data_IF_475701707130
#
_entry.id   IF_475701707130
#
_cell.length_a   1.000
_cell.length_b   1.000
_cell.length_c   1.000
_cell.angle_alpha   90.00
_cell.angle_beta   90.00
_cell.angle_gamma   90.00
#
_symmetry.space_group_name_H-M   'P 1'
#
loop_
_entity.id
_entity.type
_entity.pdbx_description
1 polymer ?
#
# COMPACT_ATOMS: atom_id res chain seq x y z
N UNK A 1 -21.12 -7.61 -20.62
CA UNK A 1 -20.15 -8.07 -19.82
C UNK A 1 -18.66 -7.37 -19.95
N UNK A 2 -18.24 -6.43 -20.32
CA UNK A 2 -17.37 -5.44 -19.38
C UNK A 2 -17.46 -5.16 -18.16
N UNK A 3 -18.45 -4.72 -18.01
CA UNK A 3 -18.75 -3.81 -16.45
C UNK A 3 -18.41 -4.75 -15.43
N UNK A 4 -18.46 -5.82 -16.02
CA UNK A 4 -18.24 -7.18 -14.98
C UNK A 4 -16.82 -7.52 -14.49
N UNK A 5 -15.77 -7.20 -15.59
CA UNK A 5 -14.72 -7.99 -15.58
C UNK A 5 -13.66 -6.51 -15.02
N UNK A 6 -14.47 -5.11 -15.14
CA UNK A 6 -13.15 -3.91 -14.73
C UNK A 6 -13.92 -3.90 -13.18
N UNK A 7 -15.08 -4.19 -12.68
CA UNK A 7 -15.64 -4.31 -11.45
C UNK A 7 -14.58 -5.33 -10.68
N UNK A 8 -14.07 -6.51 -10.92
CA UNK A 8 -13.30 -7.63 -10.88
C UNK A 8 -11.86 -6.89 -10.47
N UNK A 9 -11.65 -6.13 -11.79
CA UNK A 9 -10.10 -5.77 -11.54
C UNK A 9 -10.06 -5.16 -10.31
N UNK A 10 -10.79 -4.09 -10.46
CA UNK A 10 -11.14 -2.60 -9.08
C UNK A 10 -10.52 -3.37 -7.78
N UNK A 11 -11.82 -4.61 -7.47
CA UNK A 11 -11.38 -4.91 -6.58
C UNK A 11 -10.56 -6.02 -5.89
N UNK A 12 -9.82 -6.35 -6.88
CA UNK A 12 -8.80 -7.34 -6.67
C UNK A 12 -6.94 -6.06 -6.74
N UNK A 13 -7.44 -5.25 -6.89
CA UNK A 13 -6.00 -4.46 -6.93
C UNK A 13 -5.91 -3.47 -5.44
N UNK A 14 -7.19 -3.60 -4.53
CA UNK A 14 -6.87 -2.96 -3.10
C UNK A 14 -7.35 -3.71 -2.13
N UNK A 15 -7.67 -4.58 -1.96
CA UNK A 15 -8.02 -5.85 -0.82
C UNK A 15 -8.06 -7.64 -1.01
N UNK A 16 -7.09 -7.56 -2.26
CA UNK A 16 -7.00 -9.06 -2.81
C UNK A 16 -6.36 -10.18 -2.02
N UNK A 17 -5.85 -9.48 -0.82
CA UNK A 17 -5.41 -10.27 0.30
C UNK A 17 -5.97 -9.78 1.65
N UNK A 18 -6.70 -10.34 2.83
CA UNK A 18 -6.93 -9.45 4.07
C UNK A 18 -5.86 -9.38 4.83
N UNK A 19 -6.08 -8.07 5.20
CA UNK A 19 -5.27 -7.23 6.09
C UNK A 19 -4.06 -6.66 5.61
N UNK A 20 -3.53 -7.30 4.19
CA UNK A 20 -2.22 -6.35 3.58
C UNK A 20 -2.28 -5.08 3.36
N UNK A 21 -3.70 -4.51 2.70
CA UNK A 21 -3.37 -3.04 2.28
C UNK A 21 -3.16 -2.33 3.77
N UNK A 22 -4.09 -2.88 4.89
CA UNK A 22 -4.16 -2.07 5.91
C UNK A 22 -3.06 -2.08 6.64
N UNK A 23 -2.18 -3.10 6.80
CA UNK A 23 -0.65 -3.48 6.83
C UNK A 23 0.07 -2.66 6.37
N UNK A 24 0.20 -2.70 5.00
CA UNK A 24 1.13 -1.87 4.62
C UNK A 24 1.28 -0.19 4.54
N UNK A 25 -0.13 0.42 4.77
CA UNK A 25 -0.75 1.80 4.94
C UNK A 25 -0.10 2.11 6.29
N UNK A 26 -0.38 1.43 7.43
CA UNK A 26 0.32 1.33 9.06
C UNK A 26 1.43 1.68 8.58
N UNK A 27 2.53 0.73 8.27
CA UNK A 27 3.99 1.02 8.05
C UNK A 27 4.35 2.16 7.29
N UNK A 28 3.33 1.97 6.49
CA UNK A 28 3.83 3.48 5.69
C UNK A 28 3.75 4.68 6.25
N UNK A 29 2.97 5.00 7.10
CA UNK A 29 2.25 6.19 7.97
C UNK A 29 2.87 6.59 9.12
N UNK A 30 3.37 5.24 9.90
CA UNK A 30 4.62 5.12 10.69
C UNK A 30 5.92 5.41 10.42
N UNK A 31 6.39 5.06 9.51
CA UNK A 31 7.59 5.51 8.42
C UNK A 31 7.41 6.83 8.18
N UNK A 32 6.29 7.44 7.53
CA UNK A 32 6.13 9.01 7.78
C UNK A 32 6.38 10.16 8.83
N UNK A 33 5.52 9.42 10.14
CA UNK A 33 5.49 10.27 11.39
C UNK A 33 7.07 10.21 11.26
N UNK A 34 7.45 9.27 11.55
CA UNK A 34 9.25 8.99 11.93
C UNK A 34 10.29 10.15 11.16
N UNK A 35 10.01 9.76 9.74
CA UNK A 35 10.56 11.00 8.85
C UNK A 35 10.32 12.59 9.42
N UNK A 36 8.70 12.62 9.66
CA UNK A 36 8.52 13.96 9.61
C UNK A 36 8.75 14.72 10.91
N UNK A 37 9.17 13.68 12.11
CA UNK A 37 9.70 13.95 13.37
C UNK A 37 11.53 14.65 13.27
N UNK A 38 11.91 13.73 12.64
CA UNK A 38 13.84 13.94 12.19
C UNK A 38 13.73 14.97 11.29
N UNK A 39 13.03 15.45 10.68
CA UNK A 39 12.54 16.75 9.25
C UNK A 39 12.16 17.86 10.33
N UNK A 40 11.68 17.70 11.23
CA UNK A 40 11.00 18.88 12.29
C UNK A 40 9.88 19.37 11.15
N UNK A 41 9.56 19.21 10.18
CA UNK A 41 8.47 19.92 9.47
C UNK A 41 7.18 20.29 10.15
N UNK A 42 6.54 19.33 10.46
CA UNK A 42 4.93 19.27 10.93
C UNK A 42 4.32 19.30 12.01
N UNK A 43 4.78 19.31 12.98
CA UNK A 43 4.65 19.12 14.36
C UNK A 43 2.64 18.53 14.82
N UNK A 44 2.00 19.40 14.37
CA UNK A 44 0.34 19.26 14.20
C UNK A 44 -0.21 18.02 13.20
N UNK A 45 0.08 18.14 12.34
CA UNK A 45 -0.12 16.94 11.35
C UNK A 45 0.20 16.03 12.03
N UNK A 46 1.06 15.88 12.51
CA UNK A 46 1.82 14.47 13.41
C UNK A 46 0.92 13.43 14.35
N UNK A 47 0.02 14.31 14.93
CA UNK A 47 -0.80 13.66 15.89
C UNK A 47 -2.41 13.09 14.29
N UNK A 48 -2.78 13.96 13.47
CA UNK A 48 -3.58 13.19 12.48
C UNK A 48 -3.21 12.09 11.75
N UNK A 49 -1.38 11.41 11.63
CA UNK A 49 -0.95 10.56 11.24
C UNK A 49 -1.47 9.59 12.54
N UNK A 50 -1.06 9.65 13.56
CA UNK A 50 -1.44 8.49 14.88
C UNK A 50 -2.76 8.70 14.89
N UNK A 51 -3.36 9.25 15.19
CA UNK A 51 -4.85 9.15 15.34
C UNK A 51 -5.55 7.82 13.67
N UNK A 52 -5.12 8.64 12.57
CA UNK A 52 -5.72 7.81 11.58
C UNK A 52 -5.02 6.31 11.33
N UNK A 53 -3.46 6.14 11.92
CA UNK A 53 -2.88 4.84 12.33
C UNK A 53 -4.09 3.71 13.14
N UNK A 54 -3.75 4.40 14.27
CA UNK A 54 -4.90 3.88 15.17
C UNK A 54 -6.26 3.38 14.93
N UNK A 55 -6.72 4.34 13.97
CA UNK A 55 -8.36 4.01 13.60
C UNK A 55 -8.12 2.82 12.43
N UNK A 56 -6.71 2.43 11.81
CA UNK A 56 -6.63 1.49 10.52
C UNK A 56 -6.00 0.52 11.76
N UNK A 57 -5.73 -0.03 12.91
CA UNK A 57 -4.95 -0.56 14.11
C UNK A 57 -6.60 -1.65 14.16
N UNK A 58 -7.28 -0.58 14.84
CA UNK A 58 -8.70 -1.12 15.35
C UNK A 58 -9.66 -1.71 13.62
N UNK A 59 -9.66 -0.81 12.40
CA UNK A 59 -10.26 -1.60 11.23
C UNK A 59 -9.48 -3.37 11.25
N UNK A 60 -7.99 -3.10 11.38
CA UNK A 60 -7.27 -4.64 10.92
C UNK A 60 -7.35 -6.16 11.65
N UNK A 61 -7.88 -5.41 13.10
CA UNK A 61 -8.09 -6.05 13.95
C UNK A 61 -9.06 -7.42 13.25
N UNK A 62 -10.05 -6.71 12.85
CA UNK A 62 -11.38 -7.35 12.02
C UNK A 62 -11.15 -7.42 10.65
N UNK A 63 -10.10 -6.95 9.73
CA UNK A 63 -9.91 -7.71 8.42
C UNK A 63 -8.76 -8.54 8.53
N UNK A 64 -8.01 -8.72 9.63
CA UNK A 64 -6.99 -9.82 9.49
C UNK A 64 -7.76 -11.34 9.29
N UNK A 65 -7.02 -12.31 8.49
CA UNK A 65 -7.36 -13.01 7.98
C UNK A 65 -7.55 -14.57 9.39
N UNK A 66 -8.92 -14.91 9.17
CA UNK A 66 -10.42 -14.78 8.41
C UNK A 66 -10.90 -13.49 8.41
N UNK A 67 -11.09 -12.72 7.67
CA UNK A 67 -11.76 -11.35 7.33
C UNK A 67 -13.54 -11.47 8.06
N UNK A 68 -13.48 -10.52 8.67
CA UNK A 68 -14.98 -10.36 9.15
C UNK A 68 -15.30 -8.96 8.54
N UNK A 69 -14.91 -7.74 7.93
CA UNK A 69 -15.37 -6.64 7.64
C UNK A 69 -13.94 -6.32 6.59
N UNK A 70 -14.59 -5.98 5.35
CA UNK A 70 -13.77 -5.66 3.97
C UNK A 70 -14.30 -4.03 3.74
N UNK A 71 -12.80 -3.41 3.38
CA UNK A 71 -12.61 -1.74 3.48
C UNK A 71 -13.28 -1.52 2.51
N UNK A 72 -13.35 -1.86 1.20
CA UNK A 72 -14.16 -1.78 -0.17
C UNK A 72 -13.59 -0.20 -0.79
N UNK A 73 -14.15 0.38 -1.56
CA UNK A 73 -13.50 1.17 -2.34
C UNK A 73 -13.47 2.22 -1.74
N UNK A 74 -13.90 2.76 -0.65
CA UNK A 74 -14.23 4.21 -0.22
C UNK A 74 -13.26 4.11 1.09
N UNK A 75 -12.91 3.07 1.87
CA UNK A 75 -11.68 3.08 2.65
C UNK A 75 -10.28 2.61 2.16
N UNK A 76 -9.69 2.43 0.87
CA UNK A 76 -9.03 2.10 -0.14
C UNK A 76 -8.01 3.42 -0.27
N UNK A 77 -9.67 3.83 -0.96
CA UNK A 77 -9.32 5.40 -1.94
C UNK A 77 -9.06 6.49 -0.55
N UNK A 78 -9.74 6.38 0.59
CA UNK A 78 -9.42 7.14 1.85
C UNK A 78 -7.68 7.09 2.70
N UNK A 79 -7.46 5.75 2.63
CA UNK A 79 -6.24 5.80 3.14
C UNK A 79 -4.98 6.06 2.20
N UNK A 80 -5.09 6.37 0.55
CA UNK A 80 -4.14 6.45 -0.69
C UNK A 80 -4.28 8.16 -0.26
N UNK A 81 -5.47 8.57 -0.16
CA UNK A 81 -5.68 10.09 0.07
C UNK A 81 -5.01 10.34 1.09
N UNK A 82 -5.26 10.22 2.27
CA UNK A 82 -4.26 10.50 3.71
C UNK A 82 -2.89 9.93 3.19
N UNK A 83 -2.49 9.24 2.87
CA UNK A 83 -1.07 9.03 2.57
C UNK A 83 -0.65 10.21 1.86
N UNK A 84 -0.81 10.46 0.50
CA UNK A 84 -0.81 11.55 -0.27
C UNK A 84 -0.37 12.82 0.10
N UNK A 85 -1.76 13.37 0.84
CA UNK A 85 -1.37 14.50 1.96
C UNK A 85 -0.71 14.42 3.21
N UNK A 86 -0.37 13.27 3.68
CA UNK A 86 0.90 13.02 4.78
C UNK A 86 2.30 13.80 4.28
N UNK A 87 2.03 13.04 2.92
CA UNK A 87 3.65 12.72 2.35
C UNK A 87 4.00 14.82 1.68
N UNK A 88 2.94 15.15 1.27
CA UNK A 88 3.06 16.61 0.36
C UNK A 88 2.90 17.21 2.01
N UNK A 89 2.91 17.02 2.83
CA UNK A 89 2.82 17.76 4.03
C UNK A 89 4.84 17.81 4.51
N UNK A 90 5.08 16.94 4.44
CA UNK A 90 6.56 16.60 4.66
C UNK A 90 7.48 17.16 3.73
N UNK A 91 7.00 17.69 2.44
CA UNK A 91 7.88 18.15 1.76
C UNK A 91 8.98 17.50 0.91
N UNK A 92 9.07 16.44 0.95
CA UNK A 92 9.96 15.64 0.39
C UNK A 92 9.01 14.28 -0.46
N UNK A 93 8.60 15.03 -1.39
CA UNK A 93 8.40 13.63 -2.61
C UNK A 93 8.24 12.50 -2.61
N UNK A 94 10.09 12.44 -3.28
CA UNK A 94 11.17 11.27 -2.92
C UNK A 94 11.06 10.94 -2.36
N UNK A 95 10.70 11.11 -1.09
CA UNK A 95 10.84 9.90 0.02
C UNK A 95 9.45 9.36 -0.16
N UNK A 96 8.47 9.29 -0.31
CA UNK A 96 7.69 8.65 -0.34
C UNK A 96 7.73 7.12 -1.76
N UNK A 97 8.12 7.37 -2.99
CA UNK A 97 8.88 6.18 -3.13
C UNK A 97 9.85 5.18 -2.43
N UNK A 98 10.60 5.60 -1.51
CA UNK A 98 10.92 4.39 -0.83
C UNK A 98 10.03 3.82 0.46
N UNK A 99 9.82 4.95 0.88
CA UNK A 99 8.66 4.64 2.11
C UNK A 99 7.41 3.87 1.91
N UNK A 100 6.69 4.18 0.80
CA UNK A 100 5.56 3.23 0.19
C UNK A 100 6.03 2.46 -0.89
N UNK A 101 7.41 1.96 -0.86
CA UNK A 101 7.51 1.47 -1.83
C UNK A 101 6.56 -0.12 -2.62
N UNK A 102 6.74 -1.01 -1.56
CA UNK A 102 5.85 -2.23 -1.57
C UNK A 102 4.30 -1.93 -1.98
N UNK A 103 3.95 -1.02 -1.20
CA UNK A 103 2.69 -0.52 -1.64
C UNK A 103 2.40 -0.11 -2.84
N UNK A 104 2.96 0.88 -3.41
CA UNK A 104 3.25 1.19 -4.93
C UNK A 104 3.72 -0.17 -5.61
N UNK A 105 4.47 -0.30 -5.31
CA UNK A 105 5.25 -2.11 -6.45
C UNK A 105 3.71 -2.69 -6.21
N UNK A 106 2.83 -2.99 -5.78
CA UNK A 106 1.69 -4.07 -5.52
C UNK A 106 0.47 -3.53 -5.99
N UNK A 107 0.36 -2.13 -5.81
CA UNK A 107 -1.05 -1.27 -6.32
C UNK A 107 -0.68 -1.05 -7.73
N UNK A 108 0.64 -0.21 -8.22
CA UNK A 108 0.74 0.44 -9.24
C UNK A 108 0.80 -0.22 -10.17
N UNK A 109 1.67 -1.43 -10.11
CA UNK A 109 2.23 -2.38 -10.89
C UNK A 109 0.72 -2.50 -11.79
N UNK A 110 -0.40 -3.28 -10.84
CA UNK A 110 -1.25 -3.22 -11.71
C UNK A 110 -2.38 -2.25 -12.38
N UNK A 111 -2.13 -1.14 -12.16
CA UNK A 111 -2.38 0.16 -12.97
C UNK A 111 -1.93 0.23 -13.55
N UNK A 112 -0.31 0.50 -13.86
CA UNK A 112 0.37 0.93 -15.33
C UNK A 112 0.09 -0.16 -16.24
N UNK A 113 0.05 -1.49 -15.77
CA UNK A 113 -0.50 -2.79 -16.84
C UNK A 113 -1.45 -2.31 -17.26
N UNK A 114 -2.90 -2.25 -16.89
CA UNK A 114 -4.19 -1.96 -17.54
C UNK A 114 -4.14 -0.50 -17.91
N UNK A 115 -3.38 0.10 -17.47
CA UNK A 115 -3.02 1.83 -18.48
C UNK A 115 -2.78 1.90 -19.57
N UNK A 116 -0.98 0.70 -19.76
CA UNK A 116 -0.51 0.48 -20.90
C UNK A 116 -1.51 -0.06 -22.04
N UNK A 117 -2.43 -1.50 -21.45
CA UNK A 117 -2.98 -2.18 -22.17
C UNK A 117 -4.56 -1.30 -22.93
N UNK A 118 -4.97 -0.42 -22.25
CA UNK A 118 -5.84 0.81 -22.57
C UNK A 118 -5.72 1.67 -23.38
N UNK A 119 -4.42 2.19 -23.03
CA UNK A 119 -4.06 3.35 -23.93
C UNK A 119 -3.26 3.01 -24.96
N UNK A 120 -2.03 1.96 -24.80
CA UNK A 120 -0.87 1.72 -25.76
C UNK A 120 -1.36 0.64 -27.09
N UNK A 121 -2.21 -0.10 -26.02
CA UNK A 121 -2.35 -1.38 -25.94
C UNK A 121 -0.90 -2.65 -26.45
N UNK A 122 -0.05 -2.06 -25.63
CA UNK A 122 1.23 -2.96 -25.37
C UNK A 122 0.55 -4.07 -24.12
N UNK A 123 1.49 -4.90 -24.05
CA UNK A 123 1.24 -6.02 -24.03
C UNK A 123 2.28 -6.44 -23.12
N UNK A 124 2.81 -5.47 -21.85
CA UNK A 124 3.63 -5.55 -21.03
C UNK A 124 3.33 -7.00 -19.89
N UNK A 125 4.64 -7.50 -19.15
CA UNK A 125 4.25 -8.56 -18.30
C UNK A 125 3.16 -9.44 -18.69
N UNK A 126 3.27 -10.34 -19.81
CA UNK A 126 2.55 -11.35 -19.81
C UNK A 126 2.19 -12.30 -19.10
N UNK A 127 3.71 -12.77 -18.69
CA UNK A 127 3.99 -13.62 -17.68
C UNK A 127 3.42 -13.56 -16.47
N UNK A 128 3.17 -11.88 -15.86
CA UNK A 128 2.78 -11.50 -14.17
C UNK A 128 1.87 -11.28 -14.45
N UNK A 129 0.88 -12.10 -13.53
CA UNK A 129 -0.60 -12.00 -12.61
C UNK A 129 -0.35 -10.87 -12.37
N UNK A 130 -0.55 -9.55 -12.10
CA UNK A 130 -0.24 -8.10 -11.57
C UNK A 130 -2.54 -8.68 -10.75
N UNK A 131 -2.48 -7.47 -9.63
CA UNK A 131 -1.22 -7.27 -8.51
C UNK A 131 -0.38 -8.47 -8.32
N UNK A 132 0.90 -8.29 -7.46
CA UNK A 132 2.15 -8.80 -7.06
C UNK A 132 1.57 -10.09 -5.98
N UNK A 133 0.41 -9.33 -5.05
CA UNK A 133 0.51 -10.89 -4.51
C UNK A 133 -0.25 -11.57 -4.56
N UNK A 134 -1.19 -11.52 -6.06
CA UNK A 134 -2.18 -12.47 -6.55
C UNK A 134 -0.64 -13.49 -7.32
N UNK A 135 0.41 -13.00 -7.22
CA UNK A 135 1.52 -13.79 -8.56
C UNK A 135 2.40 -14.54 -6.91
N UNK A 136 2.28 -14.46 -6.24
CA UNK A 136 3.46 -15.01 -5.55
C UNK A 136 2.24 -15.73 -5.08
N UNK A 137 1.07 -15.96 -4.77
CA UNK A 137 0.37 -16.88 -4.06
C UNK A 137 -0.39 -17.71 -5.30
N UNK A 138 -0.71 -17.29 -6.43
CA UNK A 138 -0.70 -18.45 -7.67
C UNK A 138 0.24 -19.11 -8.16
N UNK A 139 1.31 -18.85 -8.34
CA UNK A 139 2.88 -19.18 -8.27
C UNK A 139 3.36 -20.04 -7.51
N UNK A 140 3.78 -19.02 -6.31
CA UNK A 140 4.57 -19.16 -5.31
C UNK A 140 3.85 -20.23 -4.16
N UNK A 141 2.72 -20.14 -4.25
CA UNK A 141 2.25 -21.43 -3.13
C UNK A 141 1.66 -20.52 -1.64
N UNK A 142 2.08 -19.09 -1.48
CA UNK A 142 2.06 -18.70 -0.44
C UNK A 142 0.77 -18.76 0.11
N UNK A 143 0.41 -18.90 1.28
CA UNK A 143 -0.25 -18.76 2.32
C UNK A 143 -0.91 -16.77 2.27
N UNK A 144 -2.19 -16.48 2.44
CA UNK A 144 -2.70 -15.53 2.54
C UNK A 144 -1.55 -14.17 3.80
N UNK A 145 -1.38 -15.12 5.34
CA UNK A 145 -0.90 -14.50 6.17
C UNK A 145 0.69 -14.57 6.01
N UNK A 146 1.58 -15.33 4.94
CA UNK A 146 2.81 -15.34 4.27
C UNK A 146 2.73 -13.96 3.50
N UNK A 147 1.82 -13.77 2.72
CA UNK A 147 1.95 -12.43 2.11
C UNK A 147 2.37 -11.62 2.64
N UNK A 148 1.33 -11.55 3.63
CA UNK A 148 1.10 -9.81 4.37
C UNK A 148 2.37 -9.85 5.36
N UNK A 149 2.95 -10.73 5.81
CA UNK A 149 4.30 -10.76 6.87
C UNK A 149 5.14 -10.64 5.98
N UNK A 150 5.64 -11.15 4.64
CA UNK A 150 6.34 -11.40 3.97
C UNK A 150 6.62 -9.54 2.86
N UNK A 151 5.33 -9.14 2.74
CA UNK A 151 5.16 -7.82 2.49
C UNK A 151 5.32 -6.64 3.14
N UNK A 152 5.10 -7.14 4.36
CA UNK A 152 5.11 -5.84 5.65
C UNK A 152 6.74 -5.99 6.02
N UNK A 153 7.80 -7.49 6.12
CA UNK A 153 9.62 -7.31 6.30
C UNK A 153 9.76 -6.35 5.83
N UNK A 154 9.53 -6.67 4.43
CA UNK A 154 10.17 -6.07 3.02
C UNK A 154 9.80 -4.56 3.33
N UNK A 155 8.78 -3.90 3.24
CA UNK A 155 8.47 -3.04 3.61
C UNK A 155 8.78 -2.21 5.09
N UNK A 156 9.46 -2.82 5.98
CA UNK A 156 9.83 -2.45 6.65
C UNK A 156 11.52 -2.16 6.80
N UNK A 157 11.91 -2.77 6.23
CA UNK A 157 12.98 -3.19 5.71
C UNK A 157 13.77 -1.66 5.04
N UNK A 158 12.94 -1.53 3.37
CA UNK A 158 12.95 -0.59 2.83
C UNK A 158 12.94 1.09 3.42
N UNK A 159 11.94 1.54 4.56
CA UNK A 159 11.46 1.78 5.54
C UNK A 159 12.22 2.86 6.17
N UNK A 160 12.80 1.21 7.16
CA UNK A 160 14.66 1.59 7.44
C UNK A 160 15.93 2.35 6.98
N UNK A 161 15.80 1.32 6.03
CA UNK A 161 16.97 2.31 5.23
C UNK A 161 16.63 3.90 4.22
N UNK A 162 15.39 3.78 4.45
CA UNK A 162 15.02 5.30 3.92
C UNK A 162 15.52 6.23 4.95
N UNK A 163 14.85 6.00 6.28
CA UNK A 163 14.84 7.17 7.16
C UNK A 163 16.40 6.76 7.87
N UNK A 164 17.25 6.09 7.29
CA UNK A 164 18.57 5.72 7.96
C UNK A 164 19.67 6.95 6.50
N UNK A 165 19.15 6.66 5.26
CA UNK A 165 19.39 7.66 4.74
C UNK A 165 19.16 9.41 4.63
N UNK A 166 18.28 9.60 5.43
CA UNK A 166 17.81 10.96 5.79
C UNK A 166 18.61 11.19 7.25
N UNK A 167 18.71 10.37 7.94
CA UNK A 167 19.93 10.66 8.87
C UNK A 167 21.36 11.14 9.14
N UNK A 168 21.78 10.27 7.58
CA UNK A 168 22.99 10.76 7.25
C UNK A 168 23.40 12.01 6.53
#
# INVERSE_FOLDING_TARGET
RLVGSEMCIRDSCSDGVDGLSGTLTIITLMSVFVLDNILKVNDSFNYCILLFAVCLLGYLWYNATPSKLLMGDAGSRAMGIFIAIAVLKMHSPFMYLLVAAVLIADGGLGLVKVSLLRFLKIHILKNTITPIHDHVRKKGGWSNAQVVFRFAIIQIVISLAAIYLVMI
#
